data_IF_043864093616
#
_entry.id   IF_043864093616
#
_cell.length_a   1.000
_cell.length_b   1.000
_cell.length_c   1.000
_cell.angle_alpha   90.00
_cell.angle_beta   90.00
_cell.angle_gamma   90.00
#
_symmetry.space_group_name_H-M   'P 1'
#
loop_
_entity.id
_entity.type
_entity.pdbx_description
1 polymer ?
#
# COMPACT_ATOMS: atom_id res chain seq x y z
N UNK A 1 4.76 -22.41 -7.42
CA UNK A 1 3.10 -22.75 -6.74
C UNK A 1 2.31 -21.95 -7.64
N UNK A 2 1.06 -22.16 -7.01
CA UNK A 2 -0.05 -21.35 -7.68
C UNK A 2 -0.74 -20.75 -6.79
N UNK A 3 -0.65 -19.36 -6.91
CA UNK A 3 -1.16 -18.37 -5.37
C UNK A 3 -2.00 -17.45 -6.09
N UNK A 4 -2.53 -16.43 -4.95
CA UNK A 4 -3.42 -15.50 -4.90
C UNK A 4 -2.61 -14.42 -4.44
N UNK A 5 -2.85 -13.19 -4.88
CA UNK A 5 -1.74 -12.42 -4.12
C UNK A 5 -3.17 -11.18 -3.90
N UNK A 6 -2.75 -11.06 -2.67
CA UNK A 6 -4.37 -10.21 -2.14
C UNK A 6 -3.93 -9.41 -1.14
N UNK A 7 -4.27 -8.15 -0.95
CA UNK A 7 -4.30 -6.91 0.39
C UNK A 7 -5.06 -7.32 1.42
N UNK A 8 -4.81 -6.89 2.91
CA UNK A 8 -5.32 -7.00 3.98
C UNK A 8 -6.74 -6.24 3.97
N UNK A 9 -7.36 -6.04 2.83
CA UNK A 9 -8.81 -4.96 3.06
C UNK A 9 -9.87 -5.93 3.21
N UNK A 10 -10.83 -5.59 4.20
CA UNK A 10 -12.08 -6.70 4.42
C UNK A 10 -13.10 -6.43 2.98
N UNK A 11 -12.55 -6.56 1.48
CA UNK A 11 -12.78 -6.28 0.41
C UNK A 11 -12.73 -7.37 -0.53
N UNK A 12 -13.95 -8.05 -1.51
CA UNK A 12 -13.44 -8.87 -2.22
C UNK A 12 -12.53 -8.43 -3.49
N UNK A 13 -12.64 -7.04 -3.86
CA UNK A 13 -12.08 -6.56 -4.82
C UNK A 13 -10.37 -6.16 -4.37
N UNK A 14 -9.84 -6.59 -3.53
CA UNK A 14 -8.71 -6.32 -2.76
C UNK A 14 -7.63 -7.23 -3.59
N UNK A 15 -7.33 -7.46 -4.31
CA UNK A 15 -6.65 -8.51 -4.75
C UNK A 15 -5.34 -7.42 -6.07
N UNK A 16 -4.23 -8.23 -6.23
CA UNK A 16 -3.59 -7.86 -7.60
C UNK A 16 -3.10 -8.65 -8.34
N UNK A 17 -3.88 -10.23 -8.21
CA UNK A 17 -3.11 -11.39 -9.48
C UNK A 17 -4.13 -12.90 -8.51
N UNK A 18 -4.71 -13.33 -9.55
CA UNK A 18 -5.06 -14.58 -9.03
C UNK A 18 -4.64 -15.66 -9.86
N UNK A 19 -4.35 -16.93 -8.89
CA UNK A 19 -3.65 -18.24 -9.74
C UNK A 19 -2.60 -17.89 -10.55
N UNK A 20 -1.95 -17.32 -10.18
CA UNK A 20 -0.52 -16.58 -10.66
C UNK A 20 0.51 -17.91 -10.14
N UNK A 21 1.35 -18.08 -11.24
CA UNK A 21 2.49 -19.11 -10.63
C UNK A 21 3.51 -18.08 -10.00
N UNK A 22 3.48 -18.28 -9.23
CA UNK A 22 4.66 -17.62 -8.42
C UNK A 22 5.75 -18.74 -7.45
N UNK A 23 6.97 -18.27 -7.49
CA UNK A 23 7.72 -18.74 -6.77
C UNK A 23 7.68 -19.06 -5.46
N UNK A 24 7.97 -20.33 -4.19
CA UNK A 24 7.65 -20.73 -3.37
C UNK A 24 7.92 -19.23 -2.53
N UNK A 25 7.25 -18.72 -1.65
CA UNK A 25 7.41 -17.34 -0.60
C UNK A 25 7.18 -17.94 0.62
N UNK A 26 8.14 -17.17 1.92
CA UNK A 26 8.15 -17.61 3.09
C UNK A 26 7.52 -15.87 3.81
N UNK A 27 6.94 -16.74 5.01
CA UNK A 27 6.52 -14.90 5.35
C UNK A 27 8.08 -14.60 5.85
N UNK A 28 7.40 -13.00 5.50
CA UNK A 28 8.56 -11.45 5.83
C UNK A 28 9.20 -11.83 4.21
N UNK A 29 9.09 -12.47 3.37
CA UNK A 29 10.06 -12.02 2.19
C UNK A 29 9.03 -10.93 1.68
N UNK A 30 9.67 -9.95 0.11
CA UNK A 30 9.66 -9.47 -0.11
C UNK A 30 8.73 -9.86 -1.71
N UNK A 31 8.10 -9.08 -2.17
CA UNK A 31 7.42 -9.07 -3.31
C UNK A 31 7.20 -7.99 -3.90
N UNK A 32 7.56 -7.50 -5.45
CA UNK A 32 7.51 -6.20 -6.15
C UNK A 32 6.37 -6.34 -7.16
N UNK A 33 5.05 -5.67 -6.79
CA UNK A 33 4.52 -5.60 -8.46
C UNK A 33 4.74 -4.29 -9.04
N UNK A 34 5.60 -4.66 -10.80
CA UNK A 34 6.19 -4.19 -11.85
C UNK A 34 5.43 -3.22 -12.54
N UNK A 35 5.88 -2.23 -13.24
CA UNK A 35 4.91 -1.40 -13.68
C UNK A 35 4.28 -0.79 -13.40
N UNK A 36 4.34 -0.48 -11.85
CA UNK A 36 3.05 -0.03 -11.42
C UNK A 36 3.00 1.28 -10.69
N UNK A 37 3.97 2.01 -11.44
CA UNK A 37 4.65 3.31 -10.80
C UNK A 37 3.32 4.35 -10.88
N UNK A 38 3.26 4.41 -12.28
CA UNK A 38 1.52 5.48 -12.41
C UNK A 38 0.51 5.58 -12.04
N UNK A 39 0.13 4.08 -11.48
CA UNK A 39 -1.13 3.80 -10.71
C UNK A 39 -1.12 3.60 -9.70
N UNK A 40 0.49 2.98 -9.20
CA UNK A 40 0.05 2.49 -7.68
C UNK A 40 -0.29 3.04 -6.90
N UNK A 41 0.54 4.66 -6.56
CA UNK A 41 0.06 5.36 -5.34
C UNK A 41 -1.53 6.22 -5.50
N UNK A 42 -1.71 6.27 -7.18
CA UNK A 42 -3.07 7.39 -6.91
C UNK A 42 -4.23 6.13 -7.21
N UNK A 43 -4.14 4.90 -7.18
CA UNK A 43 -5.01 3.99 -6.57
C UNK A 43 -5.03 3.34 -5.45
N UNK A 44 -4.19 4.02 -4.34
CA UNK A 44 -4.31 3.55 -3.22
C UNK A 44 -5.49 4.33 -2.16
N UNK A 45 -5.53 3.49 -1.02
CA UNK A 45 -6.72 4.60 -0.12
C UNK A 45 -6.55 4.28 1.17
N UNK A 46 -7.11 4.86 2.00
CA UNK A 46 -7.28 4.73 3.31
C UNK A 46 -7.85 3.79 3.94
N UNK A 47 -8.88 3.27 3.42
CA UNK A 47 -9.66 1.91 3.77
C UNK A 47 -9.61 1.19 4.81
N UNK A 48 -10.47 1.03 5.68
CA UNK A 48 -10.10 0.21 7.08
C UNK A 48 -8.94 0.75 7.81
N UNK A 49 -9.02 2.34 7.62
CA UNK A 49 -8.02 3.26 8.06
C UNK A 49 -6.46 2.52 8.04
N UNK A 50 -6.12 2.75 6.71
CA UNK A 50 -5.04 2.36 6.80
C UNK A 50 -4.15 2.94 6.09
N UNK A 51 -3.08 3.41 7.03
CA UNK A 51 -2.05 4.82 6.38
C UNK A 51 -1.84 4.72 4.89
N UNK A 52 -1.51 5.58 4.10
CA UNK A 52 -0.83 5.20 2.87
C UNK A 52 0.87 5.21 2.86
N UNK A 53 1.15 4.46 2.11
CA UNK A 53 2.85 4.14 1.83
C UNK A 53 3.63 5.08 1.59
N UNK A 54 4.82 4.86 1.77
CA UNK A 54 5.68 6.07 1.33
C UNK A 54 5.91 6.02 -0.45
N UNK A 55 6.45 7.05 -0.62
CA UNK A 55 6.38 7.13 -1.94
C UNK A 55 8.56 7.42 -1.95
N UNK A 56 8.94 6.69 -3.04
CA UNK A 56 10.24 6.93 -3.38
C UNK A 56 10.95 6.94 -4.66
N UNK A 57 11.41 7.86 -4.92
CA UNK A 57 12.35 7.94 -6.42
C UNK A 57 13.43 7.29 -6.68
N UNK A 58 13.91 6.40 -7.69
CA UNK A 58 15.05 5.89 -7.72
C UNK A 58 15.60 6.16 -8.90
N UNK A 59 16.73 6.50 -9.27
CA UNK A 59 17.50 6.71 -10.16
C UNK A 59 18.30 6.46 -9.91
N UNK A 60 18.87 5.33 -10.82
CA UNK A 60 20.35 4.49 -10.91
C UNK A 60 20.84 3.69 -9.94
N UNK A 61 21.75 4.10 -8.84
CA UNK A 61 22.28 3.57 -7.96
C UNK A 61 21.68 4.48 -6.38
N UNK A 62 20.98 5.70 -6.93
CA UNK A 62 20.25 6.96 -5.89
C UNK A 62 18.80 6.36 -5.45
N UNK A 63 17.94 6.99 -4.56
CA UNK A 63 16.99 7.13 -4.09
C UNK A 63 16.51 8.02 -3.13
N UNK A 64 15.63 8.72 -3.07
CA UNK A 64 14.96 9.49 -2.12
C UNK A 64 13.44 9.71 -1.83
N UNK A 65 13.07 9.74 -1.10
CA UNK A 65 11.73 10.11 -0.73
C UNK A 65 11.39 11.33 -0.83
N UNK A 66 10.24 10.89 -1.54
CA UNK A 66 9.51 11.99 -1.99
C UNK A 66 8.01 11.74 -1.64
N UNK A 67 7.87 11.41 -0.68
CA UNK A 67 6.55 11.54 -0.20
C UNK A 67 6.38 10.65 1.66
N UNK A 68 6.31 10.89 2.17
CA UNK A 68 6.65 10.79 3.66
C UNK A 68 5.19 9.40 3.75
N UNK A 69 5.77 8.20 4.75
CA UNK A 69 4.25 7.28 4.97
C UNK A 69 3.76 8.06 5.71
N UNK A 70 2.51 7.84 5.96
CA UNK A 70 1.61 8.53 6.56
C UNK A 70 1.86 7.54 8.40
N UNK A 71 1.20 8.47 8.87
CA UNK A 71 1.15 7.80 10.62
C UNK A 71 -0.41 8.06 10.25
N UNK A 72 -0.76 7.44 11.92
CA UNK A 72 -2.57 6.88 11.93
C UNK A 72 -2.84 8.68 12.73
N UNK A 73 -2.05 9.59 13.22
CA UNK A 73 -2.23 10.86 12.84
C UNK A 73 -2.81 11.75 11.84
N UNK A 74 -2.15 10.97 10.43
CA UNK A 74 -2.55 11.84 9.20
C UNK A 74 -3.66 11.39 8.82
N UNK A 75 -4.58 9.76 9.10
CA UNK A 75 -5.46 10.14 8.99
C UNK A 75 -6.82 10.77 9.89
N UNK A 76 -6.61 11.48 10.71
CA UNK A 76 -7.21 12.30 12.03
C UNK A 76 -7.14 13.84 11.60
N UNK A 77 -6.29 13.74 10.77
CA UNK A 77 -5.92 15.46 10.86
C UNK A 77 -7.50 16.19 10.07
N UNK A 78 -7.60 17.57 10.37
CA UNK A 78 -8.71 18.24 10.53
C UNK A 78 -9.89 17.63 10.96
N UNK A 79 -9.62 16.68 11.76
CA UNK A 79 -10.71 16.24 12.77
C UNK A 79 -10.82 16.51 13.84
N UNK A 80 -12.50 16.68 14.70
CA UNK A 80 -12.42 17.72 15.35
C UNK A 80 -13.72 16.97 16.61
N UNK A 81 -13.37 16.87 17.37
CA UNK A 81 -14.68 16.52 18.44
C UNK A 81 -15.45 17.80 19.15
N UNK A 82 -16.73 17.72 18.85
CA UNK A 82 -17.66 18.36 18.73
C UNK A 82 -17.80 19.01 20.24
N UNK A 83 -18.37 20.39 20.26
CA UNK A 83 -18.27 20.86 21.45
C UNK A 83 -19.28 20.04 22.10
N UNK A 84 -20.28 19.75 21.59
CA UNK A 84 -21.70 19.08 21.95
C UNK A 84 -21.86 17.83 22.77
N UNK A 85 -20.35 16.89 22.83
CA UNK A 85 -19.96 15.62 23.24
C UNK A 85 -19.15 15.94 24.60
#
# INVERSE_FOLDING_TARGET
>A
MLADVVGPICESGDFLARNRKLPSLRQGEFIAVMSAGAYGFSMSSRYNSRPLAAEVMVKGGEFELVRKRETYHDLIRGEKVPDFI
#
